data_IF_596813513732
#
_entry.id   IF_596813513732
#
_cell.length_a   1.000
_cell.length_b   1.000
_cell.length_c   1.000
_cell.angle_alpha   90.00
_cell.angle_beta   90.00
_cell.angle_gamma   90.00
#
_symmetry.space_group_name_H-M   'P 1'
#
loop_
_entity.id
_entity.type
_entity.pdbx_description
1 polymer ?
#
# COMPACT_ATOMS: atom_id res chain seq x y z
N UNK A 1 -8.28 0.42 -7.99
CA UNK A 1 -7.08 1.51 -8.20
C UNK A 1 -8.01 2.39 -6.87
N UNK A 2 -6.05 3.29 -6.15
CA UNK A 2 -6.53 4.36 -5.11
C UNK A 2 -7.28 5.22 -5.75
N UNK A 3 -8.77 5.80 -5.59
CA UNK A 3 -9.46 6.46 -5.65
C UNK A 3 -9.99 7.88 -4.77
N UNK A 4 -9.36 7.32 -3.58
CA UNK A 4 -9.21 8.36 -2.69
C UNK A 4 -7.97 8.34 -1.16
N UNK A 5 -7.30 9.49 -1.05
CA UNK A 5 -6.80 9.64 0.30
C UNK A 5 -7.01 10.66 1.01
N UNK A 6 -7.63 10.07 2.41
CA UNK A 6 -7.45 10.96 3.13
C UNK A 6 -6.63 11.18 4.37
N UNK A 7 -6.02 12.44 4.24
CA UNK A 7 -5.00 12.45 5.60
C UNK A 7 -5.33 14.04 6.56
N UNK A 8 -4.88 13.21 7.73
CA UNK A 8 -5.37 14.07 8.85
C UNK A 8 -3.64 14.27 10.06
N UNK A 9 -3.74 15.27 10.42
CA UNK A 9 -2.33 15.51 10.99
C UNK A 9 -0.95 14.86 10.58
N UNK A 10 -1.28 14.69 9.88
CA UNK A 10 0.32 14.19 9.23
C UNK A 10 1.47 15.62 8.73
N UNK A 11 2.35 16.05 9.35
CA UNK A 11 3.40 16.92 9.37
C UNK A 11 2.81 18.27 8.85
N UNK A 12 2.54 18.99 8.25
CA UNK A 12 2.21 20.60 8.16
C UNK A 12 0.76 19.95 7.67
N UNK A 13 -0.10 19.09 7.34
CA UNK A 13 -1.12 18.71 6.73
C UNK A 13 -2.28 18.62 8.13
N UNK A 14 -3.13 19.65 8.53
CA UNK A 14 -3.75 19.49 9.46
C UNK A 14 -4.95 18.35 8.65
N UNK A 15 -5.81 18.62 7.70
CA UNK A 15 -6.67 17.58 7.00
C UNK A 15 -6.74 18.16 5.39
N UNK A 16 -6.68 16.70 4.38
CA UNK A 16 -7.03 16.87 3.16
C UNK A 16 -7.39 15.63 2.56
N UNK A 17 -8.10 16.43 1.73
CA UNK A 17 -8.76 14.79 0.47
C UNK A 17 -7.67 14.73 -0.47
N UNK A 18 -7.93 13.77 -1.12
CA UNK A 18 -7.22 14.00 -2.49
C UNK A 18 -8.06 12.67 -3.19
N UNK A 19 -8.73 13.09 -4.13
CA UNK A 19 -9.08 12.14 -5.09
C UNK A 19 -8.13 11.90 -6.33
N UNK A 20 -8.46 10.63 -7.22
CA UNK A 20 -7.74 10.28 -7.82
C UNK A 20 -8.46 9.66 -9.09
N UNK A 21 -8.39 10.20 -10.08
CA UNK A 21 -8.50 9.60 -11.44
C UNK A 21 -8.47 8.26 -12.12
N UNK A 22 -8.81 7.51 -12.90
CA UNK A 22 -7.98 6.60 -13.76
C UNK A 22 -7.48 6.87 -14.53
N UNK A 23 -5.88 6.63 -15.13
CA UNK A 23 -4.62 6.90 -15.83
C UNK A 23 -3.66 7.66 -14.53
N UNK A 24 -3.05 8.83 -15.37
CA UNK A 24 -1.90 9.46 -14.93
C UNK A 24 -2.65 10.78 -14.33
N UNK A 25 -2.39 11.02 -13.13
CA UNK A 25 -2.09 11.78 -12.07
C UNK A 25 -0.83 12.32 -11.82
N UNK A 26 -0.96 13.71 -11.38
CA UNK A 26 0.30 14.58 -11.24
C UNK A 26 -0.09 15.52 -10.01
N UNK A 27 1.23 15.03 -9.20
CA UNK A 27 0.61 16.20 -7.90
C UNK A 27 2.11 17.68 -8.29
N UNK A 28 1.98 18.27 -8.54
CA UNK A 28 2.47 19.65 -8.51
C UNK A 28 2.99 20.64 -7.47
N UNK A 29 3.37 21.17 -7.45
CA UNK A 29 3.95 22.30 -6.20
C UNK A 29 5.42 22.29 -6.13
N UNK A 30 5.70 23.19 -5.19
CA UNK A 30 7.32 23.93 -4.67
C UNK A 30 7.76 22.52 -3.92
N UNK A 31 9.13 22.34 -3.85
CA UNK A 31 10.04 21.31 -2.92
C UNK A 31 9.58 22.02 -1.79
N UNK A 32 9.17 21.03 -0.52
CA UNK A 32 8.41 21.23 1.18
C UNK A 32 7.63 21.36 0.96
N UNK A 33 6.20 21.55 -0.03
CA UNK A 33 5.04 21.68 -0.19
C UNK A 33 3.73 20.45 0.40
N UNK A 34 4.26 19.48 0.62
CA UNK A 34 3.57 18.52 1.00
C UNK A 34 3.66 17.10 -0.23
N UNK A 35 4.18 17.47 -1.05
CA UNK A 35 4.29 16.32 -1.79
C UNK A 35 4.95 14.98 -1.41
N UNK A 36 5.85 15.16 -0.72
CA UNK A 36 6.56 13.84 0.05
C UNK A 36 5.63 13.70 0.82
N UNK A 37 4.78 14.40 1.79
CA UNK A 37 3.98 14.17 2.83
C UNK A 37 2.87 13.20 2.58
N UNK A 38 2.12 13.09 0.88
CA UNK A 38 1.33 12.45 0.15
C UNK A 38 1.75 11.06 -0.01
N UNK A 39 2.95 11.16 -0.76
CA UNK A 39 3.78 9.58 -0.83
C UNK A 39 3.99 8.78 0.57
N UNK A 40 4.33 9.85 2.01
CA UNK A 40 4.86 8.70 2.86
C UNK A 40 3.10 8.46 3.48
N UNK A 41 2.08 9.38 3.68
CA UNK A 41 1.08 9.00 3.98
C UNK A 41 0.58 7.41 2.94
N UNK A 42 0.96 7.75 1.87
CA UNK A 42 0.69 6.72 0.86
C UNK A 42 1.31 5.41 1.46
N UNK A 43 2.63 5.01 1.64
CA UNK A 43 3.55 4.78 2.11
C UNK A 43 3.12 3.86 3.32
N UNK A 44 2.65 4.86 4.55
CA UNK A 44 1.77 4.61 5.59
C UNK A 44 0.60 3.64 5.38
N UNK A 45 -0.32 4.16 4.76
CA UNK A 45 -1.85 3.24 4.62
C UNK A 45 -1.15 1.74 3.78
N UNK A 46 -0.04 1.80 2.79
CA UNK A 46 0.62 0.45 2.58
C UNK A 46 0.85 -0.57 3.50
N UNK A 47 1.68 0.20 4.85
CA UNK A 47 2.10 -1.10 6.02
C UNK A 47 3.51 -0.72 6.13
N UNK A 48 3.92 0.18 5.16
CA UNK A 48 5.14 1.02 5.29
C UNK A 48 5.82 1.37 7.00
N UNK A 49 6.91 1.38 7.39
CA UNK A 49 7.20 1.68 8.10
C UNK A 49 7.12 3.40 8.61
N UNK A 50 6.15 3.62 9.82
CA UNK A 50 5.39 5.40 9.72
C UNK A 50 6.29 5.31 11.41
N UNK A 51 7.04 6.76 11.52
CA UNK A 51 7.61 7.23 12.36
C UNK A 51 7.00 8.37 13.12
N UNK A 52 7.11 8.56 14.48
CA UNK A 52 5.98 9.97 14.89
C UNK A 52 6.69 10.93 14.74
N UNK A 53 7.51 11.06 14.25
CA UNK A 53 8.05 12.83 13.40
C UNK A 53 7.06 13.02 12.60
N UNK A 54 6.22 11.97 11.30
CA UNK A 54 5.29 12.28 11.08
C UNK A 54 3.96 12.81 11.64
N UNK A 55 3.62 12.67 12.94
CA UNK A 55 2.68 13.39 13.67
C UNK A 55 2.84 14.82 13.43
N UNK A 56 1.94 15.23 13.33
CA UNK A 56 1.94 17.31 13.23
C UNK A 56 1.72 17.56 15.10
N UNK A 57 3.11 18.30 15.07
CA UNK A 57 2.93 19.38 16.38
C UNK A 57 2.10 19.61 17.13
N UNK A 58 1.88 19.48 18.30
CA UNK A 58 0.54 19.34 18.96
C UNK A 58 -0.26 18.79 18.80
N UNK A 59 -0.94 17.49 17.85
CA UNK A 59 -1.66 16.39 18.23
C UNK A 59 -1.22 14.92 18.91
N UNK A 60 -2.06 14.51 18.76
CA UNK A 60 -1.49 12.90 19.62
C UNK A 60 -1.79 12.03 18.56
N UNK A 61 -2.29 12.19 17.22
CA UNK A 61 -2.23 10.71 16.10
C UNK A 61 -2.68 11.41 15.11
N UNK A 62 -1.56 11.00 14.31
CA UNK A 62 -1.86 11.18 12.77
C UNK A 62 -3.03 10.06 12.18
N UNK A 63 -3.81 10.49 11.80
CA UNK A 63 -4.79 9.16 10.50
C UNK A 63 -4.34 9.12 9.27
N UNK A 64 -4.54 8.08 8.74
CA UNK A 64 -4.74 8.26 7.18
C UNK A 64 -5.59 7.46 6.69
N UNK A 65 -6.79 7.57 6.20
CA UNK A 65 -7.62 7.03 5.37
C UNK A 65 -7.30 6.31 4.14
N UNK A 66 -7.39 5.33 2.95
CA UNK A 66 -7.30 4.96 1.89
C UNK A 66 -8.29 4.68 1.21
N UNK A 67 -9.18 4.66 0.20
CA UNK A 67 -10.05 3.67 -0.66
C UNK A 67 -9.78 3.71 -1.78
N UNK A 68 -9.78 2.04 -2.09
CA UNK A 68 -9.62 1.47 -3.06
C UNK A 68 -10.46 1.11 -4.25
N UNK A 69 -10.86 0.93 -5.09
CA UNK A 69 -12.07 0.58 -6.25
C UNK A 69 -11.57 -0.30 -7.29
N UNK A 70 -12.26 -1.28 -7.09
CA UNK A 70 -11.91 -2.52 -8.60
C UNK A 70 -10.92 -3.71 -7.94
N UNK A 71 -10.57 -3.41 -6.43
CA UNK A 71 -9.81 -4.53 -6.03
C UNK A 71 -10.66 -6.07 -5.93
N UNK A 72 -9.19 -6.84 -7.20
CA UNK A 72 -9.85 -8.40 -7.54
C UNK A 72 -9.86 -9.03 -5.94
N UNK A 73 -10.80 -10.47 -6.24
CA UNK A 73 -10.77 -10.78 -4.98
C UNK A 73 -9.41 -11.52 -4.39
N UNK A 74 -8.36 -11.33 -3.43
CA UNK A 74 -7.41 -11.11 -3.47
C UNK A 74 -7.57 -12.80 -2.32
N UNK A 75 -6.78 -13.72 -2.36
CA UNK A 75 -6.66 -14.60 -1.23
C UNK A 75 -6.19 -14.40 0.25
N UNK A 76 -6.02 -12.82 0.45
CA UNK A 76 -5.38 -12.30 1.47
C UNK A 76 -6.71 -12.21 2.45
N UNK A 77 -7.88 -11.82 1.54
CA UNK A 77 -9.07 -11.36 2.47
C UNK A 77 -9.41 -13.03 3.28
N UNK A 78 -9.59 -13.77 2.69
CA UNK A 78 -10.10 -14.96 3.30
C UNK A 78 -8.65 -15.42 4.90
N UNK A 79 -7.54 -15.44 3.93
CA UNK A 79 -6.35 -16.50 5.11
C UNK A 79 -6.83 -14.75 6.36
N UNK A 80 -7.27 -13.77 6.19
CA UNK A 80 -7.04 -12.91 6.88
C UNK A 80 -8.07 -12.42 8.17
N UNK A 81 -9.45 -13.24 7.60
CA UNK A 81 -10.41 -13.43 7.92
C UNK A 81 -11.29 -12.01 7.93
N UNK A 82 -10.90 -11.15 7.02
CA UNK A 82 -11.23 -9.55 6.72
C UNK A 82 -12.58 -10.01 5.46
N UNK A 83 -13.47 -9.62 5.40
CA UNK A 83 -14.84 -9.18 4.62
C UNK A 83 -13.88 -8.75 3.03
N UNK A 84 -14.63 -9.68 2.17
CA UNK A 84 -14.38 -8.73 0.87
C UNK A 84 -14.74 -7.84 0.50
N UNK A 85 -15.09 -6.69 -0.61
CA UNK A 85 -15.13 -5.62 -0.96
C UNK A 85 -14.67 -4.99 -1.75
N UNK A 86 -15.20 -5.31 -3.34
CA UNK A 86 -14.44 -4.68 -4.37
C UNK A 86 -14.05 -3.28 -4.52
N UNK A 87 -14.27 -2.69 -3.58
CA UNK A 87 -13.92 -1.04 -2.71
C UNK A 87 -13.86 -1.06 -1.40
N UNK A 88 -12.47 -1.63 -1.30
CA UNK A 88 -11.33 -1.78 -0.04
C UNK A 88 -10.90 -0.40 0.61
N UNK A 89 -11.33 -0.29 1.71
CA UNK A 89 -11.31 1.08 2.48
C UNK A 89 -9.97 0.57 3.41
N UNK A 90 -8.66 1.15 3.52
CA UNK A 90 -7.68 0.76 4.75
C UNK A 90 -8.17 2.38 5.34
N UNK A 91 -7.71 2.22 6.54
CA UNK A 91 -7.52 3.01 8.03
C UNK A 91 -6.16 2.56 8.48
N UNK A 92 -5.20 3.91 8.65
CA UNK A 92 -4.34 3.98 9.80
C UNK A 92 -4.26 4.97 10.34
N UNK A 93 -4.12 4.61 11.95
CA UNK A 93 -3.74 5.85 12.80
C UNK A 93 -2.26 5.10 13.31
N UNK A 94 -1.34 6.48 13.84
CA UNK A 94 -0.05 6.86 14.31
C UNK A 94 -0.29 7.17 15.33
N UNK A 95 -0.12 6.76 16.78
CA UNK A 95 -0.14 7.69 17.75
C UNK A 95 1.18 8.18 18.50
N UNK A 96 1.34 9.36 19.59
CA UNK A 96 2.82 9.37 19.51
C UNK A 96 3.33 8.53 20.96
N UNK A 97 2.27 6.91 21.25
CA UNK A 97 3.07 6.21 22.39
C UNK A 97 3.37 5.67 21.55
N UNK A 98 3.33 5.38 20.16
CA UNK A 98 3.99 4.03 18.99
C UNK A 98 2.86 2.84 18.64
N UNK A 99 1.95 2.89 19.04
CA UNK A 99 0.70 2.16 18.92
C UNK A 99 0.51 2.43 17.95
N UNK A 100 0.10 1.48 16.76
CA UNK A 100 -0.50 1.82 15.35
C UNK A 100 -1.64 0.77 15.26
N UNK A 101 -2.78 1.47 14.47
CA UNK A 101 -4.05 0.89 14.63
C UNK A 101 -4.33 1.15 12.87
N UNK A 102 -4.61 -0.38 12.96
CA UNK A 102 -4.62 -0.72 11.21
C UNK A 102 -6.02 -1.39 11.06
N UNK A 103 -6.96 -0.88 10.08
CA UNK A 103 -8.25 -1.65 9.76
C UNK A 103 -7.99 -2.06 8.06
N UNK A 104 -8.64 -3.07 7.88
CA UNK A 104 -8.89 -3.54 5.92
C UNK A 104 -10.44 -3.36 6.36
N UNK A 105 -11.45 -2.88 5.39
CA UNK A 105 -12.98 -2.69 5.71
C UNK A 105 -13.22 -2.74 7.20
N UNK A 106 -13.13 -2.29 8.10
CA UNK A 106 -13.33 -2.03 9.27
C UNK A 106 -12.75 -2.92 10.19
N UNK A 107 -11.96 -4.54 9.78
CA UNK A 107 -11.37 -5.01 10.40
C UNK A 107 -10.08 -4.80 10.93
N UNK A 108 -9.55 -4.97 11.89
CA UNK A 108 -8.08 -5.21 12.61
C UNK A 108 -7.46 -6.11 12.35
N UNK A 109 -6.46 -5.04 11.40
CA UNK A 109 -5.16 -5.97 11.11
C UNK A 109 -3.91 -5.21 11.84
N UNK A 110 -3.15 -6.59 12.20
CA UNK A 110 -1.68 -5.53 12.33
C UNK A 110 -0.72 -5.03 10.86
N UNK A 111 0.30 -4.30 11.01
CA UNK A 111 1.11 -4.24 10.82
C UNK A 111 1.39 -4.32 9.63
N UNK A 112 2.21 -5.78 9.67
CA UNK A 112 2.83 -7.06 9.02
C UNK A 112 1.90 -7.56 8.07
N UNK A 113 0.26 -7.83 8.39
CA UNK A 113 -0.88 -7.83 7.54
C UNK A 113 -1.30 -7.40 6.70
N UNK A 114 -1.13 -6.09 6.96
CA UNK A 114 -1.35 -4.97 6.23
C UNK A 114 -0.27 -4.68 5.25
N UNK A 115 0.90 -4.53 5.63
CA UNK A 115 2.23 -4.80 4.10
C UNK A 115 1.67 -5.76 3.38
N UNK A 116 1.76 -6.70 3.66
CA UNK A 116 1.31 -7.85 2.67
C UNK A 116 0.00 -7.72 1.43
N UNK A 117 -1.15 -7.09 1.91
CA UNK A 117 -1.71 -6.32 1.51
C UNK A 117 -1.68 -5.20 0.10
N UNK A 118 -0.77 -4.00 1.01
CA UNK A 118 -0.13 -3.67 0.43
C UNK A 118 0.49 -3.70 -0.76
N UNK A 119 1.47 -4.46 -0.63
CA UNK A 119 2.37 -4.76 -1.85
C UNK A 119 1.57 -5.29 -2.94
N UNK A 120 0.33 -6.11 -2.92
CA UNK A 120 -0.53 -6.40 -3.94
C UNK A 120 -1.34 -5.30 -4.45
N UNK A 121 -1.56 -4.12 -4.08
CA UNK A 121 -2.77 -2.99 -4.30
C UNK A 121 -1.88 -2.21 -5.17
N UNK A 122 -0.30 -1.33 -4.49
CA UNK A 122 0.10 -0.19 -5.19
C UNK A 122 1.90 -0.54 -4.66
N UNK A 123 2.32 -0.58 -6.16
CA UNK A 123 4.24 -0.28 -6.20
C UNK A 123 4.28 1.00 -6.35
N UNK A 124 5.01 1.37 -5.07
CA UNK A 124 5.77 2.51 -5.40
C UNK A 124 7.36 2.06 -5.52
N UNK A 125 7.53 3.26 -6.61
CA UNK A 125 8.96 3.51 -7.05
C UNK A 125 9.27 5.11 -6.70
N UNK A 126 10.13 4.88 -5.44
CA UNK A 126 10.83 6.02 -5.16
C UNK A 126 12.21 6.07 -5.98
N UNK A 127 12.50 6.91 -5.03
CA UNK A 127 14.29 7.45 -5.65
C UNK A 127 15.34 6.88 -5.22
N UNK A 128 14.86 5.83 -3.85
CA UNK A 128 15.43 5.00 -3.41
C UNK A 128 15.12 3.72 -3.44
N UNK A 129 13.80 3.04 -3.78
CA UNK A 129 13.41 2.29 -3.78
C UNK A 129 13.09 1.31 -5.15
N UNK A 130 14.88 0.65 -5.48
CA UNK A 130 14.24 -0.61 -6.38
C UNK A 130 14.38 -1.88 -5.27
N UNK A 131 13.95 -1.73 -4.63
CA UNK A 131 13.43 -3.10 -3.81
C UNK A 131 13.11 -4.34 -4.39
N UNK A 132 12.31 -4.34 -5.18
CA UNK A 132 11.58 -5.30 -6.23
C UNK A 132 12.26 -6.19 -7.67
N UNK A 133 13.08 -4.78 -7.71
CA UNK A 133 14.14 -5.10 -8.84
C UNK A 133 15.80 -5.87 -8.21
N UNK A 134 16.08 -5.22 -7.05
CA UNK A 134 17.10 -5.54 -5.93
C UNK A 134 16.72 -7.15 -6.02
N UNK A 135 15.65 -7.78 -5.24
CA UNK A 135 15.09 -9.06 -4.32
C UNK A 135 15.35 -9.58 -5.87
N UNK A 136 16.31 -10.59 -5.66
CA UNK A 136 16.82 -11.53 -6.91
C UNK A 136 15.53 -12.50 -6.69
N UNK A 137 14.36 -12.77 -5.60
CA UNK A 137 13.80 -13.99 -6.01
C UNK A 137 12.84 -14.10 -6.74
N UNK A 138 12.67 -12.28 -7.32
CA UNK A 138 11.49 -11.56 -7.62
C UNK A 138 12.01 -11.52 -9.91
N UNK A 139 13.12 -11.82 -9.85
CA UNK A 139 13.87 -12.15 -11.28
C UNK A 139 13.19 -13.00 -11.86
N UNK A 140 13.32 -14.16 -11.86
CA UNK A 140 12.56 -15.14 -12.61
C UNK A 140 11.19 -14.55 -13.09
N UNK A 141 10.24 -14.30 -12.19
CA UNK A 141 8.91 -13.77 -11.98
C UNK A 141 8.61 -12.70 -12.72
N UNK A 142 9.93 -11.65 -12.80
CA UNK A 142 9.39 -10.69 -13.97
C UNK A 142 10.20 -11.09 -15.57
N UNK A 143 11.07 -12.36 -15.79
CA UNK A 143 11.21 -12.63 -17.08
C UNK A 143 9.91 -13.28 -17.41
N UNK A 144 9.25 -14.31 -16.73
CA UNK A 144 8.27 -15.34 -17.11
C UNK A 144 7.48 -13.92 -17.05
N UNK A 145 6.80 -13.32 -17.30
CA UNK A 145 5.81 -12.17 -16.98
C UNK A 145 5.90 -11.13 -18.25
N UNK A 146 7.11 -11.09 -18.37
CA UNK A 146 7.66 -9.99 -19.98
C UNK A 146 7.81 -11.93 -21.09
N UNK A 147 8.10 -12.67 -20.74
CA UNK A 147 8.36 -13.65 -21.72
C UNK A 147 6.96 -14.15 -22.25
N UNK A 148 5.50 -14.00 -21.54
CA UNK A 148 4.25 -14.59 -21.71
C UNK A 148 4.81 -15.70 -21.27
N UNK A 149 5.47 -16.54 -20.42
CA UNK A 149 5.81 -18.17 -19.91
C UNK A 149 4.97 -18.92 -19.21
N UNK A 150 3.80 -18.43 -18.79
CA UNK A 150 2.67 -18.47 -17.78
C UNK A 150 2.44 -20.01 -17.57
N UNK A 151 1.97 -20.47 -19.29
CA UNK A 151 1.15 -21.36 -19.69
C UNK A 151 2.57 -22.85 -19.63
N UNK A 152 3.67 -22.43 -19.91
CA UNK A 152 5.37 -22.70 -19.76
C UNK A 152 6.13 -23.29 -18.52
N UNK A 153 5.97 -22.54 -18.02
CA UNK A 153 6.04 -22.61 -16.46
C UNK A 153 4.82 -23.56 -15.24
N UNK A 154 3.52 -23.69 -15.85
CA UNK A 154 2.79 -24.39 -15.20
C UNK A 154 2.82 -25.84 -15.70
N UNK A 155 3.21 -26.33 -16.91
CA UNK A 155 3.63 -27.15 -17.30
C UNK A 155 4.47 -27.76 -16.64
N UNK A 156 5.94 -26.87 -16.68
CA UNK A 156 7.05 -27.65 -16.10
C UNK A 156 6.99 -27.67 -14.69
N UNK A 157 6.09 -27.24 -13.72
CA UNK A 157 5.94 -27.44 -12.48
C UNK A 157 5.01 -28.66 -11.72
N UNK A 158 4.34 -28.67 -12.68
CA UNK A 158 3.61 -30.32 -12.98
C UNK A 158 4.43 -30.98 -12.94
N UNK A 159 5.35 -31.19 -13.87
CA UNK A 159 6.09 -31.90 -14.79
C UNK A 159 7.22 -32.36 -13.48
N UNK A 160 7.40 -31.30 -12.56
CA UNK A 160 8.84 -31.01 -11.84
C UNK A 160 7.93 -32.15 -10.51
N UNK A 161 6.75 -31.49 -10.00
CA UNK A 161 6.58 -31.76 -8.84
C UNK A 161 5.85 -33.27 -8.88
N UNK A 162 5.68 -34.20 -10.23
CA UNK A 162 5.61 -35.74 -10.64
C UNK A 162 6.87 -36.37 -10.61
N UNK A 163 8.09 -35.87 -9.98
CA UNK A 163 9.12 -36.92 -9.97
C UNK A 163 9.93 -36.88 -8.42
#
# INVERSE_FOLDING_TARGET
MLSLLHIENIAVIECADISFDRGFNVLTGETGAGKSIVIDAISAILGERAYRDMIRTGTAKASVRAVFTDVPPLDWFAENGVEYDPETVIQREIHLDGKNVCRVNGSLVSVSILRKLGIQLINIHGQHDSASLFDEDNHLTFLDAFGDNEVIRADYSEKYDAV
#
